data_IF_061939935082
#
_entry.id   IF_061939935082
#
_cell.length_a   1.000
_cell.length_b   1.000
_cell.length_c   1.000
_cell.angle_alpha   90.00
_cell.angle_beta   90.00
_cell.angle_gamma   90.00
#
_symmetry.space_group_name_H-M   'P 1'
#
loop_
_entity.id
_entity.type
_entity.pdbx_description
1 polymer ?
#
# COMPACT_ATOMS: atom_id res chain seq x y z
N UNK A 1 -26.67 -3.22 8.67
CA UNK A 1 -26.54 -1.85 9.05
C UNK A 1 -25.08 -1.35 8.50
N UNK A 2 -24.95 -0.78 7.50
CA UNK A 2 -23.80 -0.20 6.75
C UNK A 2 -23.09 1.10 7.92
N UNK A 3 -22.15 0.39 8.74
CA UNK A 3 -21.35 1.66 9.40
C UNK A 3 -20.50 2.41 8.30
N UNK A 4 -21.21 3.44 7.76
CA UNK A 4 -20.17 4.48 7.00
C UNK A 4 -18.50 4.75 7.99
N UNK A 5 -17.79 4.60 6.72
CA UNK A 5 -16.70 5.21 7.21
C UNK A 5 -16.61 6.27 7.99
N UNK A 6 -15.65 6.80 9.12
CA UNK A 6 -16.07 8.24 9.62
C UNK A 6 -15.37 9.29 8.73
N UNK A 7 -16.22 10.00 7.98
CA UNK A 7 -15.28 10.89 7.43
C UNK A 7 -14.16 11.78 7.43
N UNK A 8 -13.46 12.38 8.55
CA UNK A 8 -12.66 12.46 9.39
C UNK A 8 -11.09 11.41 9.26
N UNK A 9 -11.21 10.14 9.12
CA UNK A 9 -10.33 9.30 8.58
C UNK A 9 -9.68 9.17 7.29
N UNK A 10 -11.31 9.74 6.38
CA UNK A 10 -10.57 9.88 5.01
C UNK A 10 -9.79 10.89 4.71
N UNK A 11 -10.35 12.14 5.78
CA UNK A 11 -9.84 13.51 5.56
C UNK A 11 -8.50 13.58 5.74
N UNK A 12 -7.92 12.63 6.79
CA UNK A 12 -6.77 12.62 7.14
C UNK A 12 -5.86 12.35 6.53
N UNK A 13 -6.41 11.11 5.39
CA UNK A 13 -5.45 10.65 4.44
C UNK A 13 -5.79 11.33 2.82
N UNK A 14 -6.64 12.55 2.92
CA UNK A 14 -6.63 13.17 1.39
C UNK A 14 -5.47 13.30 0.68
N UNK A 15 -4.21 13.75 0.97
CA UNK A 15 -3.45 13.47 -0.06
C UNK A 15 -2.80 12.04 -0.73
N UNK A 16 -2.82 11.28 0.01
CA UNK A 16 -3.25 9.66 -0.40
C UNK A 16 -4.08 9.26 -1.67
N UNK A 17 -5.38 9.71 -0.70
CA UNK A 17 -6.89 9.93 -1.92
C UNK A 17 -6.26 10.51 -3.29
N UNK A 18 -6.15 11.63 -3.20
CA UNK A 18 -6.05 12.53 -4.45
C UNK A 18 -4.91 11.81 -5.49
N UNK A 19 -4.14 11.48 -5.27
CA UNK A 19 -2.69 10.66 -5.96
C UNK A 19 -2.71 9.33 -6.33
N UNK A 20 -3.54 8.45 -5.22
CA UNK A 20 -4.16 7.00 -6.02
C UNK A 20 -5.02 7.25 -7.22
N UNK A 21 -6.46 7.81 -7.03
CA UNK A 21 -6.94 8.67 -7.53
C UNK A 21 -7.05 9.02 -9.53
N UNK A 22 -5.72 10.18 -9.16
CA UNK A 22 -4.90 10.31 -10.45
C UNK A 22 -4.45 9.06 -11.19
N UNK A 23 -4.01 7.78 -10.31
CA UNK A 23 -3.96 6.69 -11.40
C UNK A 23 -5.09 5.64 -11.86
N UNK A 24 -5.88 5.83 -11.10
CA UNK A 24 -7.46 5.38 -12.00
C UNK A 24 -7.37 5.66 -13.71
N UNK A 25 -7.67 4.93 -14.53
CA UNK A 25 -7.64 4.37 -16.04
C UNK A 25 -6.28 4.72 -16.68
N UNK A 26 -5.31 4.38 -15.72
CA UNK A 26 -4.00 4.22 -16.42
C UNK A 26 -3.59 3.27 -16.19
N UNK A 27 -2.80 2.28 -16.98
CA UNK A 27 -2.12 1.42 -17.27
C UNK A 27 -0.52 1.45 -16.44
N UNK A 28 0.03 -0.06 -16.14
CA UNK A 28 0.87 -0.12 -15.11
C UNK A 28 1.90 -0.46 -16.31
N UNK A 29 2.99 -0.03 -15.98
CA UNK A 29 4.17 -0.38 -16.46
C UNK A 29 5.39 -1.11 -15.95
N UNK A 30 5.59 -0.68 -14.95
CA UNK A 30 6.40 -1.61 -13.82
C UNK A 30 5.94 -1.54 -12.41
N UNK A 31 6.60 -2.59 -11.30
CA UNK A 31 6.19 -2.42 -10.36
C UNK A 31 7.74 -2.73 -9.23
N UNK A 32 8.07 -1.91 -8.41
CA UNK A 32 9.44 -2.27 -7.49
C UNK A 32 8.99 -2.24 -5.84
N UNK A 33 9.99 -2.91 -5.58
CA UNK A 33 9.64 -2.96 -4.29
C UNK A 33 11.09 -2.84 -3.48
N UNK A 34 10.74 -2.32 -2.28
CA UNK A 34 12.20 -2.64 -1.37
C UNK A 34 11.96 -3.87 -0.68
N UNK A 35 13.79 -4.63 -0.55
CA UNK A 35 13.89 -5.61 0.47
C UNK A 35 14.91 -5.23 1.42
N UNK A 36 14.48 -5.42 2.86
CA UNK A 36 15.50 -5.61 3.54
C UNK A 36 16.24 -6.26 3.43
N UNK A 37 18.06 -6.16 3.60
CA UNK A 37 19.32 -6.68 3.73
C UNK A 37 19.71 -6.50 5.50
N UNK A 38 19.58 -7.73 6.08
CA UNK A 38 20.50 -8.16 7.12
C UNK A 38 21.84 -8.45 7.03
N UNK A 39 22.71 -7.69 7.08
CA UNK A 39 24.31 -8.51 6.72
C UNK A 39 23.98 -8.59 5.08
N UNK A 40 23.77 -7.71 4.59
CA UNK A 40 23.95 -8.32 3.46
C UNK A 40 23.22 -9.24 2.70
N UNK A 41 22.60 -10.07 3.56
CA UNK A 41 21.56 -11.45 3.21
C UNK A 41 19.94 -10.25 3.67
N UNK A 42 19.44 -10.82 2.11
CA UNK A 42 17.83 -11.30 2.31
C UNK A 42 17.28 -10.87 3.56
N UNK A 43 16.31 -9.78 4.42
CA UNK A 43 15.76 -10.44 5.22
C UNK A 43 13.89 -10.64 4.42
N UNK A 44 13.18 -11.41 5.14
CA UNK A 44 12.04 -11.78 4.65
C UNK A 44 10.99 -10.82 5.80
N UNK A 45 11.62 -9.82 6.53
CA UNK A 45 10.41 -9.21 7.37
C UNK A 45 9.82 -8.34 6.23
N UNK A 46 8.47 -8.81 5.64
CA UNK A 46 7.42 -8.27 5.40
C UNK A 46 8.00 -7.72 3.62
N UNK A 47 6.98 -7.47 3.04
CA UNK A 47 7.08 -6.91 1.72
C UNK A 47 8.01 -5.69 1.06
N UNK A 48 8.04 -4.82 2.15
CA UNK A 48 8.35 -3.32 2.18
C UNK A 48 7.89 -2.32 1.08
N UNK A 49 8.30 -1.36 1.16
CA UNK A 49 7.54 -0.21 0.13
C UNK A 49 7.23 -0.63 -1.07
N UNK A 50 6.65 -0.20 -1.56
CA UNK A 50 6.00 -0.83 -3.28
C UNK A 50 5.77 0.57 -4.48
N UNK A 51 6.46 0.45 -4.97
CA UNK A 51 6.19 1.72 -6.10
C UNK A 51 5.90 1.21 -7.75
N UNK A 52 4.82 1.47 -8.15
CA UNK A 52 4.17 1.04 -9.05
C UNK A 52 4.13 2.59 -10.21
N UNK A 53 4.51 2.22 -10.78
CA UNK A 53 4.53 3.18 -12.57
C UNK A 53 3.28 3.28 -13.28
N UNK A 54 3.09 3.89 -13.56
CA UNK A 54 2.05 3.80 -14.45
C UNK A 54 1.96 4.59 -15.97
N UNK A 55 1.75 4.53 -16.95
CA UNK A 55 1.70 5.10 -18.72
C UNK A 55 1.53 6.86 -17.48
N UNK A 56 2.19 7.35 -18.91
CA UNK A 56 2.38 8.80 -18.70
C UNK A 56 3.07 9.52 -17.92
N UNK A 57 4.42 8.41 -17.02
CA UNK A 57 5.21 9.00 -16.16
C UNK A 57 4.52 9.21 -14.71
N UNK A 58 3.35 8.79 -14.28
CA UNK A 58 2.96 8.65 -12.84
C UNK A 58 3.60 7.89 -12.10
N UNK A 59 4.10 7.83 -10.92
CA UNK A 59 4.75 7.11 -10.19
C UNK A 59 4.11 7.18 -8.69
N UNK A 60 3.77 6.05 -8.24
CA UNK A 60 3.15 5.96 -6.55
C UNK A 60 4.16 5.50 -5.86
N UNK A 61 4.20 5.38 -4.34
CA UNK A 61 4.62 4.75 -3.60
C UNK A 61 3.86 4.64 -2.60
N UNK A 62 4.18 2.89 -2.54
CA UNK A 62 2.91 2.74 -1.09
C UNK A 62 3.81 2.34 -0.08
N UNK A 63 3.57 2.95 1.09
CA UNK A 63 4.55 2.62 2.42
C UNK A 63 3.96 2.61 3.43
N UNK A 64 4.51 2.39 4.68
CA UNK A 64 3.96 2.76 5.56
C UNK A 64 4.31 4.18 6.12
N UNK A 65 3.29 4.44 7.19
CA UNK A 65 3.73 5.50 7.82
C UNK A 65 4.58 5.17 9.52
N UNK A 66 5.52 6.30 9.52
CA UNK A 66 6.19 6.41 10.85
C UNK A 66 5.68 6.02 11.93
N UNK A 67 4.36 6.30 11.94
CA UNK A 67 3.83 5.82 13.31
C UNK A 67 3.87 4.07 13.47
N UNK A 68 4.18 3.57 12.41
CA UNK A 68 3.66 1.87 12.33
C UNK A 68 2.29 1.95 11.95
N UNK A 69 1.47 2.53 12.16
CA UNK A 69 0.14 2.17 12.76
C UNK A 69 -0.57 2.20 10.89
N UNK A 70 -0.58 3.28 10.00
CA UNK A 70 -0.97 3.57 9.08
C UNK A 70 -0.33 3.39 7.78
N UNK A 71 -0.86 3.55 6.76
CA UNK A 71 -0.62 3.67 5.11
C UNK A 71 -0.26 4.68 4.54
N UNK A 72 0.70 5.00 3.53
CA UNK A 72 0.77 5.72 2.64
C UNK A 72 0.76 5.54 1.21
N UNK A 73 0.61 6.47 0.36
CA UNK A 73 0.36 6.71 -1.10
C UNK A 73 0.44 7.92 -1.39
N UNK A 74 2.02 8.24 -1.64
CA UNK A 74 2.50 9.24 -2.57
C UNK A 74 3.79 9.24 -4.03
N UNK A 75 3.31 10.58 -4.86
CA UNK A 75 3.94 10.46 -5.98
C UNK A 75 5.47 10.78 -5.34
N UNK A 76 6.61 9.69 -6.79
CA UNK A 76 7.84 9.36 -6.43
C UNK A 76 8.03 8.55 -6.73
N UNK A 77 9.82 8.09 -6.75
CA UNK A 77 10.27 6.93 -6.58
C UNK A 77 10.83 6.09 -5.29
N UNK A 78 10.71 5.08 -5.77
CA UNK A 78 11.71 4.33 -4.29
C UNK A 78 13.22 4.53 -4.31
N UNK A 79 13.94 4.59 -3.17
CA UNK A 79 15.53 4.68 -2.82
C UNK A 79 15.43 4.06 -1.61
N UNK A 80 16.97 3.13 -2.11
CA UNK A 80 17.02 2.13 -1.74
C UNK A 80 17.82 3.24 -0.14
N UNK A 81 17.82 2.98 1.09
CA UNK A 81 17.89 3.22 2.33
C UNK A 81 19.83 2.70 2.47
N UNK A 82 20.57 3.91 3.05
CA UNK A 82 22.06 3.76 2.91
C UNK A 82 22.56 2.83 4.22
N UNK A 83 23.08 1.84 4.15
CA UNK A 83 23.47 1.05 5.32
C UNK A 83 23.71 2.14 6.50
N UNK A 84 23.10 1.22 7.43
CA UNK A 84 22.77 1.40 8.79
C UNK A 84 23.73 0.06 9.47
N UNK A 85 24.95 1.01 10.48
CA UNK A 85 25.30 -0.16 10.95
C UNK A 85 24.99 0.01 12.41
N UNK A 86 24.75 -1.28 13.07
CA UNK A 86 24.02 -1.88 14.30
C UNK A 86 24.98 -2.06 15.74
N UNK A 87 25.15 -1.97 17.22
CA UNK A 87 25.56 -2.14 17.93
C UNK A 87 26.54 -2.86 18.23
N UNK A 88 26.29 -4.24 17.70
CA UNK A 88 26.67 -5.26 17.49
C UNK A 88 27.48 -5.94 16.15
N UNK A 89 27.60 -4.86 15.58
CA UNK A 89 28.91 -4.94 14.41
C UNK A 89 28.03 -5.60 13.08
N UNK A 90 26.33 -5.73 13.60
CA UNK A 90 25.62 -5.85 12.28
C UNK A 90 25.20 -4.87 11.17
N UNK A 91 24.62 -4.91 10.60
CA UNK A 91 24.16 -3.70 9.48
C UNK A 91 22.97 -4.17 8.77
N UNK A 92 21.93 -2.91 8.48
CA UNK A 92 20.79 -2.86 8.08
C UNK A 92 20.95 -2.19 6.43
N UNK A 93 20.56 -2.62 5.57
CA UNK A 93 20.65 -1.78 4.27
C UNK A 93 19.17 -2.12 3.50
N UNK A 94 18.70 -1.40 2.50
CA UNK A 94 17.30 -1.96 1.61
C UNK A 94 17.93 -1.84 0.09
N UNK A 95 17.47 -2.37 -1.04
CA UNK A 95 17.64 -2.49 -2.05
C UNK A 95 16.34 -2.17 -2.89
N UNK A 96 16.13 -1.55 -4.23
CA UNK A 96 15.53 -1.78 -4.96
C UNK A 96 15.24 -2.77 -6.05
N UNK A 97 14.22 -3.46 -5.77
CA UNK A 97 14.36 -4.79 -7.38
C UNK A 97 13.38 -4.16 -7.79
N UNK A 98 13.06 -4.26 -9.09
CA UNK A 98 11.82 -4.57 -10.69
C UNK A 98 11.90 -5.81 -9.98
N UNK A 99 10.31 -6.03 -9.82
CA UNK A 99 9.59 -7.40 -9.96
C UNK A 99 8.56 -7.73 -10.81
N UNK A 100 8.42 -6.29 -11.83
CA UNK A 100 7.57 -6.97 -12.67
C UNK A 100 7.65 -8.11 -13.86
N UNK A 101 8.91 -8.88 -14.00
CA UNK A 101 8.68 -9.68 -14.43
C UNK A 101 8.61 -10.90 -13.51
N UNK A 102 8.52 -10.88 -12.33
CA UNK A 102 8.44 -11.82 -10.95
C UNK A 102 6.75 -12.29 -10.59
N UNK A 103 6.54 -13.41 -10.31
CA UNK A 103 5.33 -13.76 -9.52
C UNK A 103 4.96 -13.49 -8.29
N UNK A 104 3.83 -13.12 -7.69
CA UNK A 104 2.80 -12.31 -8.79
C UNK A 104 2.34 -11.07 -9.09
N UNK A 105 3.72 -9.92 -9.50
CA UNK A 105 3.59 -8.92 -9.88
C UNK A 105 3.37 -8.90 -11.58
N UNK A 106 4.15 -9.95 -12.31
CA UNK A 106 3.84 -10.12 -13.44
C UNK A 106 2.45 -10.02 -14.21
N UNK A 107 1.40 -10.24 -13.21
CA UNK A 107 0.15 -10.23 -13.47
C UNK A 107 -0.71 -9.20 -13.64
N UNK A 108 0.00 -7.99 -12.79
CA UNK A 108 -0.53 -6.74 -13.08
C UNK A 108 0.23 -5.78 -14.37
N UNK A 109 1.40 -5.88 -14.64
CA UNK A 109 1.95 -5.34 -15.71
C UNK A 109 1.35 -5.01 -17.08
N UNK A 110 0.50 -4.27 -17.71
CA UNK A 110 -0.02 -4.37 -18.56
C UNK A 110 -1.81 -4.31 -18.17
N UNK A 111 -1.89 -4.33 -16.89
CA UNK A 111 -3.00 -4.12 -16.47
C UNK A 111 -3.81 -2.51 -16.14
N UNK A 112 -5.39 -2.25 -16.23
CA UNK A 112 -5.43 -0.90 -16.00
C UNK A 112 -5.68 -0.79 -14.40
N UNK A 113 -5.47 -0.07 -13.82
CA UNK A 113 -5.98 0.14 -12.60
C UNK A 113 -7.66 0.92 -12.97
N UNK A 114 -8.61 0.48 -12.10
CA UNK A 114 -10.13 0.36 -12.34
C UNK A 114 -10.39 1.32 -11.46
N UNK A 115 -10.17 0.89 -10.24
CA UNK A 115 -10.99 1.53 -8.95
C UNK A 115 -9.83 1.18 -7.49
N UNK A 116 -9.80 2.12 -6.34
CA UNK A 116 -9.35 1.90 -5.31
C UNK A 116 -9.66 2.04 -4.32
N UNK A 117 -9.87 1.17 -3.05
CA UNK A 117 -11.01 1.41 -2.03
C UNK A 117 -9.34 1.11 -1.09
N UNK A 118 -10.18 2.04 0.20
CA UNK A 118 -9.37 2.06 1.53
C UNK A 118 -9.65 0.75 2.26
N UNK A 119 -8.21 -0.20 3.15
CA UNK A 119 -8.72 -1.01 3.79
C UNK A 119 -8.73 -0.33 5.19
N UNK A 120 -10.29 -1.22 5.65
CA UNK A 120 -10.03 0.17 6.95
C UNK A 120 -10.60 -1.06 8.14
N UNK A 121 -9.53 -1.47 8.94
CA UNK A 121 -9.79 -2.12 10.35
C UNK A 121 -10.30 -1.77 11.13
N UNK A 122 -11.18 -2.17 11.89
CA UNK A 122 -12.25 -1.69 12.75
C UNK A 122 -12.12 -2.62 14.06
N UNK A 123 -11.60 -1.90 15.43
CA UNK A 123 -11.94 -2.60 16.58
C UNK A 123 -13.22 -3.50 17.21
N UNK A 124 -13.91 -4.31 17.42
CA UNK A 124 -14.41 -5.29 17.75
C UNK A 124 -15.34 -4.07 18.58
N UNK A 125 -14.93 -3.32 19.49
CA UNK A 125 -15.92 -2.16 20.62
C UNK A 125 -16.32 -1.41 19.84
N UNK A 126 -15.97 -0.86 18.57
CA UNK A 126 -16.09 0.06 17.37
C UNK A 126 -15.66 1.30 17.95
N UNK A 127 -14.39 1.34 19.08
CA UNK A 127 -14.00 2.67 19.18
C UNK A 127 -13.27 3.32 18.33
N UNK A 128 -12.08 2.47 17.57
CA UNK A 128 -11.66 3.40 16.46
C UNK A 128 -11.51 2.33 14.89
N UNK A 129 -11.10 3.17 14.20
CA UNK A 129 -11.29 3.02 12.65
C UNK A 129 -9.76 3.43 12.17
N UNK A 130 -8.83 2.02 11.67
CA UNK A 130 -7.80 2.73 11.07
C UNK A 130 -7.29 2.59 9.81
N UNK A 131 -6.95 3.39 9.25
CA UNK A 131 -6.23 3.41 7.83
C UNK A 131 -5.05 2.32 7.39
N UNK A 132 -5.50 0.54 7.68
CA UNK A 132 -4.63 0.10 7.19
C UNK A 132 -4.21 -0.51 6.11
N UNK A 133 -4.68 -0.20 4.85
CA UNK A 133 -4.27 -0.68 3.93
C UNK A 133 -4.76 0.28 2.43
N UNK A 134 -4.39 -0.05 1.31
CA UNK A 134 -5.13 0.05 -0.18
C UNK A 134 -5.38 -1.14 -0.82
N UNK A 135 -6.40 -0.86 -1.26
CA UNK A 135 -6.63 -2.34 -2.18
C UNK A 135 -6.68 -1.67 -4.01
N UNK A 136 -5.62 -1.70 -4.89
CA UNK A 136 -6.36 -1.50 -5.97
C UNK A 136 -7.18 -2.50 -6.99
N UNK A 137 -7.57 -2.15 -7.75
CA UNK A 137 -8.32 -3.08 -8.22
C UNK A 137 -8.17 -3.14 -9.95
N UNK A 138 -7.83 -3.80 -10.48
CA UNK A 138 -7.33 -4.41 -11.97
C UNK A 138 -8.18 -5.13 -12.94
N UNK A 139 -9.29 -4.67 -13.22
CA UNK A 139 -10.18 -5.47 -13.97
C UNK A 139 -11.07 -6.91 -13.05
N UNK A 140 -10.10 -8.32 -13.19
CA UNK A 140 -10.69 -9.13 -12.02
C UNK A 140 -9.51 -9.31 -11.19
N UNK A 141 -8.80 -8.54 -11.32
CA UNK A 141 -7.29 -8.73 -10.42
C UNK A 141 -7.39 -7.72 -9.02
N UNK A 142 -6.95 -8.04 -7.64
CA UNK A 142 -7.04 -7.38 -6.72
C UNK A 142 -5.61 -7.27 -6.34
N UNK A 143 -4.91 -5.89 -6.22
CA UNK A 143 -3.63 -6.08 -5.43
C UNK A 143 -4.13 -4.85 -3.97
N UNK A 144 -3.57 -5.95 -2.87
CA UNK A 144 -3.88 -5.33 -2.00
C UNK A 144 -2.31 -4.94 -0.70
N UNK A 145 -1.85 -3.97 -0.32
CA UNK A 145 -0.86 -3.57 0.37
C UNK A 145 -1.48 -2.97 1.80
N UNK A 146 -1.30 -3.93 2.63
CA UNK A 146 -1.34 -3.66 4.09
C UNK A 146 -0.50 -3.69 5.12
N UNK A 147 -0.52 -2.65 6.18
CA UNK A 147 0.02 -2.91 7.56
C UNK A 147 -0.03 -4.13 8.07
N UNK A 148 0.35 -5.20 8.30
CA UNK A 148 0.06 -6.07 9.13
C UNK A 148 0.93 -5.88 10.75
N UNK A 149 0.89 -4.79 11.47
CA UNK A 149 1.61 -4.66 12.63
C UNK A 149 3.36 -4.35 12.28
N UNK A 150 3.20 -3.23 12.13
CA UNK A 150 4.31 -2.61 11.56
C UNK A 150 5.01 -3.55 10.60
N UNK A 151 5.02 -4.67 9.28
CA UNK A 151 5.33 -4.73 8.14
C UNK A 151 4.25 -4.69 7.60
N UNK A 152 4.37 -4.17 6.27
CA UNK A 152 3.69 -3.92 4.82
C UNK A 152 3.58 -5.65 4.28
N UNK A 153 2.13 -5.79 3.90
CA UNK A 153 1.93 -7.27 3.22
C UNK A 153 1.29 -6.91 2.11
N UNK A 154 1.80 -7.38 0.75
CA UNK A 154 1.07 -7.37 -0.43
C UNK A 154 -0.15 -8.42 -0.18
N UNK A 155 -1.22 -8.48 -0.66
CA UNK A 155 -2.27 -9.86 -0.73
C UNK A 155 -2.73 -10.21 -2.22
N UNK A 156 -2.98 -10.71 -2.59
CA UNK A 156 -3.75 -10.75 -3.74
C UNK A 156 -5.22 -11.62 -3.65
N UNK A 157 -5.92 -10.68 -4.39
CA UNK A 157 -7.49 -11.09 -4.08
C UNK A 157 -8.81 -10.53 -2.80
N UNK A 158 -7.46 -10.73 -1.60
CA UNK A 158 -8.51 -10.66 -0.57
C UNK A 158 -7.45 -10.04 -0.01
N UNK A 159 -7.44 -8.70 1.24
CA UNK A 159 -7.25 -8.45 2.08
C UNK A 159 -7.08 -9.06 3.41
N UNK A 160 -5.81 -9.41 3.67
CA UNK A 160 -5.61 -9.94 5.19
C UNK A 160 -6.29 -9.32 6.29
N UNK A 161 -6.62 -10.03 7.10
CA UNK A 161 -7.78 -9.80 8.17
C UNK A 161 -6.66 -9.93 9.54
N UNK A 162 -6.60 -8.70 10.80
CA UNK A 162 -6.10 -9.02 11.39
C UNK A 162 -6.76 -9.46 12.29
N UNK A 163 -6.15 -10.31 13.73
CA UNK A 163 -6.81 -11.03 14.57
C UNK A 163 -7.48 -9.83 15.95
N UNK A 164 -9.08 -9.80 15.98
CA UNK A 164 -9.58 -9.47 16.66
C UNK A 164 -10.02 -7.93 15.85
N UNK A 165 -9.86 -7.76 14.77
CA UNK A 165 -10.48 -6.62 14.07
C UNK A 165 -11.51 -7.14 13.03
N UNK A 166 -12.35 -6.49 12.51
CA UNK A 166 -12.87 -6.25 11.57
C UNK A 166 -12.44 -5.81 10.25
N UNK A 167 -12.17 -6.22 9.39
CA UNK A 167 -11.77 -5.67 8.15
C UNK A 167 -12.38 -5.33 6.84
N UNK A 168 -12.73 -4.20 6.32
CA UNK A 168 -13.50 -3.58 5.26
C UNK A 168 -12.89 -2.81 4.20
N UNK A 169 -13.30 -3.02 3.13
CA UNK A 169 -13.01 -2.20 1.87
C UNK A 169 -14.13 -1.54 1.57
N UNK A 170 -14.04 0.04 1.37
CA UNK A 170 -14.33 1.44 1.29
C UNK A 170 -14.00 2.17 -0.10
N UNK A 171 -15.24 1.97 -0.83
CA UNK A 171 -14.84 3.03 -2.16
C UNK A 171 -14.36 4.46 -1.81
N UNK A 172 -13.02 4.69 -2.46
CA UNK A 172 -12.68 5.86 -2.35
C UNK A 172 -13.03 6.49 -3.59
N UNK A 173 -13.34 6.63 -4.46
CA UNK A 173 -14.51 7.17 -5.61
C UNK A 173 -15.62 7.73 -4.94
N UNK A 174 -16.45 7.35 -4.65
CA UNK A 174 -17.41 7.60 -4.02
C UNK A 174 -17.49 9.33 -2.77
N UNK A 175 -16.03 9.38 -2.40
CA UNK A 175 -16.01 10.17 -1.46
C UNK A 175 -15.75 11.96 -2.22
N UNK A 176 -15.58 12.17 -3.26
CA UNK A 176 -15.06 13.17 -3.33
C UNK A 176 -15.81 14.30 -4.43
N UNK A 177 -17.47 14.09 -4.78
CA UNK A 177 -18.36 14.41 -5.06
C UNK A 177 -19.11 15.66 -4.50
N UNK A 178 -18.64 15.80 -3.22
CA UNK A 178 -19.85 16.15 -2.46
C UNK A 178 -19.38 17.61 -1.87
N UNK A 179 -17.93 18.63 -2.51
CA UNK A 179 -17.65 19.75 -1.91
C UNK A 179 -17.61 20.61 -3.02
N UNK A 180 -18.53 21.65 -3.77
CA UNK A 180 -18.36 22.76 -4.47
C UNK A 180 -18.20 23.49 -3.13
#
# INVERSE_FOLDING_TARGET
>A
MESAVKPELLWRHRRHLVTLKGCIGRRVVAIHRTRYLLNGQPNEIGHGDVEICFEGGLIVVLSLAADGESVKAKSGSLTALPRVDLVDGAFWATEVLCVSDAEPFSNFVGAVLSSVDAVIDRTTAGEYDTLSGWALHFEDRLLTFVNMGAESRLALDVPPSHSGLTTSLEDIGAAGDGAS
#
